data_IF_573731869437
#
_entry.id   IF_573731869437
#
_cell.length_a   1.000
_cell.length_b   1.000
_cell.length_c   1.000
_cell.angle_alpha   90.00
_cell.angle_beta   90.00
_cell.angle_gamma   90.00
#
_symmetry.space_group_name_H-M   'P 1'
#
loop_
_entity.id
_entity.type
_entity.pdbx_description
1 polymer ?
#
# COMPACT_ATOMS: atom_id res chain seq x y z
N UNK A 1 3.79 -24.10 -4.89
CA UNK A 1 4.78 -22.69 -4.76
C UNK A 1 3.94 -22.38 -3.74
N UNK A 2 4.24 -21.80 -2.72
CA UNK A 2 4.12 -21.50 -1.10
C UNK A 2 2.63 -20.50 -1.50
N UNK A 3 1.32 -21.17 -1.32
CA UNK A 3 0.30 -20.09 -1.44
C UNK A 3 -0.65 -19.15 -0.25
N UNK A 4 0.34 -19.18 1.23
CA UNK A 4 0.08 -18.79 2.12
C UNK A 4 0.24 -17.03 2.29
N UNK A 5 -0.86 -16.49 2.30
CA UNK A 5 -0.19 -15.13 2.80
C UNK A 5 -0.46 -14.67 4.51
N UNK A 6 0.08 -14.05 5.25
CA UNK A 6 0.56 -14.20 6.70
C UNK A 6 0.22 -12.33 6.59
N UNK A 7 -0.06 -12.03 7.79
CA UNK A 7 -0.26 -10.64 8.58
C UNK A 7 -0.44 -10.41 9.64
N UNK A 8 0.04 -9.59 10.18
CA UNK A 8 0.19 -9.02 11.39
C UNK A 8 -0.01 -7.46 11.46
N UNK A 9 -0.78 -7.13 12.42
CA UNK A 9 -0.89 -5.98 12.43
C UNK A 9 -0.96 -4.93 14.15
N UNK A 10 0.01 -4.02 14.61
CA UNK A 10 0.42 -4.47 15.99
C UNK A 10 0.52 -3.04 16.11
N UNK A 11 -0.56 -2.38 16.70
CA UNK A 11 -1.17 -0.72 16.65
C UNK A 11 -0.17 -0.19 17.66
N UNK A 12 0.45 1.08 17.72
CA UNK A 12 1.06 2.07 19.17
C UNK A 12 0.18 1.67 19.94
N UNK A 13 1.27 1.58 21.65
CA UNK A 13 0.18 1.03 22.62
C UNK A 13 -1.19 2.31 22.53
N UNK A 14 -0.71 3.73 22.62
CA UNK A 14 -1.47 4.53 22.65
C UNK A 14 -3.16 4.79 21.64
N UNK A 15 -2.78 3.78 20.56
CA UNK A 15 -3.60 4.16 19.78
C UNK A 15 -4.91 2.44 19.53
N UNK A 16 -3.99 1.54 20.33
CA UNK A 16 -5.04 0.13 20.01
C UNK A 16 -6.02 0.47 20.44
N UNK A 17 -6.25 1.02 20.69
CA UNK A 17 -8.15 1.29 21.45
C UNK A 17 -8.72 1.93 20.69
N UNK A 18 -8.30 2.32 19.48
CA UNK A 18 -9.36 2.81 17.87
C UNK A 18 -8.69 1.96 16.59
N UNK A 19 -7.83 0.67 17.08
CA UNK A 19 -7.32 -0.22 15.88
C UNK A 19 -6.15 0.46 15.04
N UNK A 20 -5.04 1.87 15.78
CA UNK A 20 -4.47 2.55 14.96
C UNK A 20 -4.89 3.02 13.75
N UNK A 21 -3.31 3.94 12.89
CA UNK A 21 -4.01 4.47 11.79
C UNK A 21 -3.22 3.64 10.50
N UNK A 22 -2.92 2.51 10.71
CA UNK A 22 -2.08 2.01 9.70
C UNK A 22 -3.63 1.16 8.97
N UNK A 23 -3.58 0.85 7.69
CA UNK A 23 -4.98 -0.21 7.11
C UNK A 23 -4.27 -1.19 6.21
N UNK A 24 -4.11 -2.42 5.15
CA UNK A 24 -4.01 -3.13 5.20
C UNK A 24 -4.93 -4.18 4.16
N UNK A 25 -4.88 -4.38 2.85
CA UNK A 25 -5.56 -5.61 2.40
C UNK A 25 -4.70 -6.67 1.47
N UNK A 26 -5.60 -7.90 1.51
CA UNK A 26 -4.89 -8.91 0.71
C UNK A 26 -5.99 -9.54 0.48
N UNK A 27 -5.96 -9.83 -1.31
CA UNK A 27 -6.86 -10.57 -1.59
C UNK A 27 -6.64 -11.08 -2.94
N UNK A 28 -7.81 -11.78 -3.64
CA UNK A 28 -7.58 -12.42 -4.80
C UNK A 28 -8.49 -12.47 -6.03
N UNK A 29 -8.05 -11.77 -7.19
CA UNK A 29 -9.36 -11.93 -8.45
C UNK A 29 -8.44 -12.43 -9.41
N UNK A 30 -9.13 -13.91 -9.69
CA UNK A 30 -9.04 -14.74 -10.37
C UNK A 30 -7.72 -14.90 -10.44
N UNK A 31 -5.78 -14.63 -11.74
CA UNK A 31 -4.81 -15.12 -11.43
C UNK A 31 -3.89 -14.17 -10.58
N UNK A 32 -4.45 -12.67 -9.87
CA UNK A 32 -3.94 -11.64 -9.18
C UNK A 32 -4.12 -11.74 -8.01
N UNK A 33 -3.29 -11.34 -6.77
CA UNK A 33 -2.82 -11.26 -5.84
C UNK A 33 -2.56 -9.58 -5.35
N UNK A 34 -3.57 -9.38 -4.79
CA UNK A 34 -3.33 -7.83 -4.13
C UNK A 34 -2.46 -7.93 -3.16
N UNK A 35 -1.33 -7.18 -2.41
CA UNK A 35 -1.29 -6.86 -1.50
C UNK A 35 -1.02 -5.17 -1.26
N UNK A 36 -1.45 -4.67 0.18
CA UNK A 36 -1.65 -3.24 0.34
C UNK A 36 -1.28 -2.81 1.78
N UNK A 37 -0.95 -2.28 1.99
CA UNK A 37 0.04 -1.73 3.32
C UNK A 37 -0.10 -0.15 3.43
N UNK A 38 -0.77 0.50 4.03
CA UNK A 38 -1.20 1.95 4.59
C UNK A 38 -1.04 2.82 5.81
N UNK A 39 0.48 3.32 5.74
CA UNK A 39 0.58 4.19 7.20
C UNK A 39 -0.17 5.55 6.98
N UNK A 40 -1.20 5.40 8.34
CA UNK A 40 -1.88 6.84 8.22
C UNK A 40 -0.52 7.83 8.78
N UNK A 41 -0.77 9.25 8.22
CA UNK A 41 0.21 10.17 8.38
C UNK A 41 -0.36 10.80 9.84
N UNK A 42 0.57 10.39 11.04
CA UNK A 42 0.72 11.12 12.50
C UNK A 42 -0.12 12.39 12.66
N UNK A 43 -0.70 12.80 13.53
CA UNK A 43 -0.74 14.52 14.00
C UNK A 43 -1.93 14.88 13.10
N UNK A 44 -2.62 14.83 12.15
CA UNK A 44 -3.73 14.86 11.39
C UNK A 44 -5.16 15.08 12.25
N UNK A 45 -5.09 14.65 13.73
CA UNK A 45 -6.53 14.52 14.47
C UNK A 45 -5.86 15.80 15.56
N UNK A 46 -4.93 16.29 15.83
CA UNK A 46 -3.94 17.33 16.94
C UNK A 46 -4.75 18.22 15.55
N UNK A 47 -3.85 18.69 14.65
CA UNK A 47 -3.57 19.98 13.65
C UNK A 47 -5.21 19.79 12.88
N UNK A 48 -6.13 19.07 12.66
CA UNK A 48 -6.73 19.84 11.68
C UNK A 48 -8.48 18.97 12.61
N UNK A 49 -8.29 18.20 13.39
CA UNK A 49 -9.61 17.63 14.01
C UNK A 49 -9.98 16.14 13.30
N UNK A 50 -9.39 15.82 12.37
CA UNK A 50 -9.34 14.13 11.20
C UNK A 50 -8.65 12.72 11.93
N UNK A 51 -9.36 12.34 11.77
CA UNK A 51 -8.47 10.96 12.02
C UNK A 51 -7.67 10.65 10.46
N UNK A 52 -6.88 10.13 10.57
CA UNK A 52 -5.74 10.00 9.47
C UNK A 52 -6.23 8.54 9.55
N UNK A 53 -6.43 7.32 10.44
CA UNK A 53 -6.78 5.86 10.32
C UNK A 53 -8.14 6.08 9.38
N UNK A 54 -9.20 6.92 9.96
CA UNK A 54 -10.56 6.97 8.86
C UNK A 54 -10.26 6.84 7.29
N UNK A 55 -9.35 8.12 6.98
CA UNK A 55 -9.13 8.12 6.14
C UNK A 55 -8.35 7.00 4.92
N UNK A 56 -7.43 6.38 6.04
CA UNK A 56 -6.39 5.11 5.54
C UNK A 56 -7.21 3.91 5.40
N UNK A 57 -8.02 3.64 6.29
CA UNK A 57 -9.11 2.76 6.18
C UNK A 57 -10.24 2.26 4.95
N UNK A 58 -10.83 4.09 4.56
CA UNK A 58 -11.75 3.90 3.48
C UNK A 58 -10.80 4.17 2.63
N UNK A 59 -9.46 4.54 2.34
CA UNK A 59 -8.97 3.99 0.93
C UNK A 59 -8.25 2.57 0.56
N UNK A 60 -8.12 2.14 1.78
CA UNK A 60 -7.31 0.47 1.22
C UNK A 60 -8.79 -0.14 1.15
N UNK A 61 -9.89 0.44 1.94
CA UNK A 61 -11.00 -0.59 1.54
C UNK A 61 -11.29 0.06 -0.28
N UNK A 62 -11.62 1.14 -0.57
CA UNK A 62 -11.64 1.45 -1.98
C UNK A 62 -10.94 0.75 -3.01
N UNK A 63 -9.57 0.83 -2.54
CA UNK A 63 -8.66 -0.09 -3.55
C UNK A 63 -8.60 -1.38 -3.63
N UNK A 64 -9.52 -2.26 -2.39
CA UNK A 64 -10.09 -3.85 -2.40
C UNK A 64 -11.12 -3.32 -3.27
N UNK A 65 -12.26 -2.94 -3.28
CA UNK A 65 -13.08 -3.05 -3.69
C UNK A 65 -13.30 -2.96 -5.69
N UNK A 66 -12.30 -1.75 -5.90
CA UNK A 66 -11.85 -1.88 -6.91
C UNK A 66 -10.91 -3.02 -8.00
N UNK A 67 -10.09 -3.76 -6.54
CA UNK A 67 -9.33 -4.34 -7.18
C UNK A 67 -10.33 -5.70 -7.59
N UNK A 68 -11.40 -5.96 -6.40
CA UNK A 68 -12.23 -7.29 -6.63
C UNK A 68 -13.30 -6.31 -7.85
N UNK A 69 -13.12 -5.66 -8.24
CA UNK A 69 -14.33 -5.50 -9.45
C UNK A 69 -13.53 -5.50 -11.12
N UNK A 70 -12.10 -6.29 -10.66
CA UNK A 70 -11.04 -6.61 -11.73
C UNK A 70 -10.09 -6.02 -12.23
N UNK A 71 -9.87 -4.38 -11.69
CA UNK A 71 -9.17 -3.48 -11.81
C UNK A 71 -7.48 -4.08 -11.46
N UNK A 72 -6.50 -4.60 -12.41
CA UNK A 72 -5.31 -4.73 -12.20
C UNK A 72 -4.26 -4.01 -11.76
N UNK A 73 -4.45 -2.96 -12.62
CA UNK A 73 -3.38 -1.79 -12.71
C UNK A 73 -3.20 -0.96 -11.49
N UNK A 74 -2.17 -0.87 -10.16
CA UNK A 74 -2.47 -0.33 -9.35
C UNK A 74 -2.13 1.00 -9.64
N UNK A 75 -1.87 1.78 -10.24
CA UNK A 75 -1.94 3.53 -10.67
C UNK A 75 -3.41 3.62 -10.56
N UNK A 76 -3.94 2.73 -11.45
CA UNK A 76 -5.84 2.91 -11.82
C UNK A 76 -6.07 3.20 -10.66
N UNK A 77 -6.11 1.94 -9.50
CA UNK A 77 -6.68 1.55 -8.23
C UNK A 77 -6.47 2.67 -7.19
N UNK A 78 -5.50 3.35 -7.20
CA UNK A 78 -5.40 4.47 -6.52
C UNK A 78 -5.99 5.47 -6.66
N UNK A 79 -6.00 6.17 -8.23
CA UNK A 79 -6.89 7.23 -9.05
C UNK A 79 -8.54 6.93 -8.86
N UNK A 80 -8.66 6.02 -9.21
CA UNK A 80 -10.44 6.21 -8.58
C UNK A 80 -10.69 5.60 -7.52
N UNK A 81 -9.98 4.49 -6.17
CA UNK A 81 -10.37 5.01 -5.01
C UNK A 81 -9.94 6.40 -4.23
N UNK A 82 -9.44 7.14 -4.28
CA UNK A 82 -9.16 8.34 -3.71
C UNK A 82 -10.11 9.04 -3.99
N UNK A 83 -10.82 9.23 -5.71
CA UNK A 83 -11.96 9.88 -5.52
C UNK A 83 -13.05 9.52 -5.01
N UNK A 84 -13.70 8.31 -4.36
CA UNK A 84 -14.38 7.54 -3.80
C UNK A 84 -14.32 8.34 -1.98
N UNK A 85 -13.42 8.46 -1.64
CA UNK A 85 -12.81 8.95 -0.33
C UNK A 85 -12.96 10.57 0.34
N UNK A 86 -14.53 10.77 0.82
CA UNK A 86 -14.68 12.01 1.63
C UNK A 86 -14.05 12.52 3.02
N UNK A 87 -12.88 11.64 3.40
CA UNK A 87 -12.09 11.46 4.87
C UNK A 87 -11.48 12.69 4.40
N UNK A 88 -11.55 13.50 5.10
CA UNK A 88 -9.83 14.76 5.13
C UNK A 88 -8.95 13.73 6.06
N UNK A 89 -7.31 13.57 5.01
CA UNK A 89 -6.21 12.59 6.00
C UNK A 89 -4.92 12.41 4.62
N UNK A 90 -4.38 11.49 4.83
CA UNK A 90 -3.22 11.34 4.11
C UNK A 90 -2.01 10.12 4.68
N UNK A 91 -1.82 9.38 3.85
CA UNK A 91 -0.97 8.03 4.67
C UNK A 91 -0.05 7.96 3.61
N UNK A 92 1.24 7.50 4.16
CA UNK A 92 2.13 6.65 2.94
C UNK A 92 1.34 5.15 2.67
N UNK A 93 2.27 4.42 1.41
CA UNK A 93 1.14 3.58 0.85
C UNK A 93 2.24 2.70 -0.28
N UNK A 94 2.01 1.12 -0.14
CA UNK A 94 2.62 0.29 -1.05
C UNK A 94 1.28 -0.57 -1.67
N UNK A 95 1.66 -0.70 -2.83
CA UNK A 95 0.34 -1.63 -3.44
C UNK A 95 1.38 -2.78 -4.17
N UNK A 96 1.23 -4.11 -4.20
CA UNK A 96 1.78 -4.95 -4.78
C UNK A 96 0.65 -5.85 -5.42
N UNK A 97 0.91 -6.18 -6.94
CA UNK A 97 0.14 -6.87 -7.80
C UNK A 97 0.67 -8.21 -8.15
N UNK A 98 0.43 -8.99 -7.66
CA UNK A 98 1.37 -10.39 -8.30
C UNK A 98 0.31 -11.12 -9.55
N UNK A 99 0.55 -11.17 -10.53
CA UNK A 99 -0.03 -12.31 -11.48
C UNK A 99 0.83 -13.60 -10.85
N UNK A 100 0.29 -14.43 -10.77
CA UNK A 100 0.57 -15.90 -10.61
C UNK A 100 0.62 -16.75 -11.76
N UNK A 101 0.23 -16.45 -12.83
CA UNK A 101 0.15 -16.97 -13.86
C UNK A 101 1.51 -16.59 -14.83
N UNK A 102 1.72 -15.60 -14.80
CA UNK A 102 3.14 -15.22 -15.47
C UNK A 102 3.95 -14.72 -14.50
N UNK A 103 3.94 -14.88 -13.38
CA UNK A 103 5.33 -14.34 -12.17
C UNK A 103 5.32 -13.30 -11.81
N UNK A 104 4.56 -12.35 -12.47
CA UNK A 104 5.06 -10.72 -12.59
C UNK A 104 4.55 -9.88 -11.25
N UNK A 105 5.28 -8.91 -10.99
CA UNK A 105 4.88 -8.43 -9.77
C UNK A 105 4.91 -6.77 -10.30
N UNK A 106 3.74 -5.85 -10.00
CA UNK A 106 3.46 -4.43 -9.96
C UNK A 106 3.69 -4.15 -8.69
N UNK A 107 4.56 -3.15 -8.10
CA UNK A 107 4.64 -2.30 -7.07
C UNK A 107 4.29 -0.99 -7.69
N UNK A 108 3.82 -0.08 -6.78
CA UNK A 108 2.95 1.27 -6.45
C UNK A 108 3.27 1.80 -5.16
N UNK A 109 4.43 2.28 -4.53
CA UNK A 109 4.68 2.77 -3.84
C UNK A 109 4.49 4.82 -3.85
N UNK A 110 4.09 5.47 -2.38
CA UNK A 110 3.46 6.52 -2.33
C UNK A 110 4.13 6.59 -0.97
N UNK A 111 5.59 7.86 -0.38
CA UNK A 111 6.01 7.96 0.61
C UNK A 111 7.00 6.38 1.27
N UNK A 112 7.26 6.23 2.54
CA UNK A 112 8.38 5.54 3.16
C UNK A 112 7.42 4.17 3.26
N UNK A 113 6.52 3.45 3.11
CA UNK A 113 6.01 2.27 2.93
C UNK A 113 6.78 1.36 2.30
N UNK A 114 7.58 -0.03 2.49
CA UNK A 114 8.63 -0.35 1.54
C UNK A 114 7.95 -2.40 1.15
N UNK A 115 8.67 -2.70 0.63
CA UNK A 115 8.46 -4.44 0.42
C UNK A 115 10.03 -4.84 0.36
N UNK A 116 10.33 -6.08 0.58
CA UNK A 116 11.68 -6.81 0.02
C UNK A 116 10.99 -8.41 -0.46
N UNK A 117 11.34 -8.61 -1.86
CA UNK A 117 11.32 -9.38 -2.69
C UNK A 117 12.51 -10.51 -2.23
N UNK A 118 12.08 -11.33 -1.72
CA UNK A 118 13.60 -12.58 -1.39
C UNK A 118 13.28 -13.65 -3.06
N UNK A 119 13.97 -14.68 -3.10
CA UNK A 119 14.05 -15.59 -3.77
C UNK A 119 13.94 -16.87 -3.30
N UNK A 120 14.36 -17.76 -3.79
CA UNK A 120 13.85 -19.15 -3.68
C UNK A 120 15.69 -19.58 -3.02
N UNK A 121 16.85 -18.74 -3.62
CA UNK A 121 17.77 -18.45 -3.67
C UNK A 121 18.45 -17.89 -2.07
N UNK A 122 17.49 -17.25 -1.28
CA UNK A 122 17.70 -16.23 -0.82
C UNK A 122 17.86 -14.93 -0.71
N UNK A 123 18.21 -14.67 -2.38
CA UNK A 123 18.74 -13.24 -2.75
C UNK A 123 17.75 -12.44 -2.55
N UNK A 124 18.04 -10.96 -2.01
CA UNK A 124 16.95 -9.88 -2.89
C UNK A 124 16.89 -9.57 -4.17
N UNK A 125 15.59 -10.25 -4.61
CA UNK A 125 15.56 -9.64 -6.29
C UNK A 125 14.97 -8.61 -6.52
N UNK A 126 14.08 -7.64 -5.63
CA UNK A 126 13.53 -6.66 -5.64
C UNK A 126 13.44 -6.22 -3.85
N UNK A 127 13.34 -4.28 -4.48
CA UNK A 127 12.99 -3.99 -2.82
C UNK A 127 12.35 -2.74 -3.13
N UNK A 128 11.53 -2.28 -1.94
CA UNK A 128 11.35 -0.66 -3.02
C UNK A 128 12.29 0.44 -2.68
N UNK A 129 11.82 0.99 -3.74
CA UNK A 129 12.94 2.63 -3.57
C UNK A 129 12.57 3.60 -2.61
N UNK A 130 13.33 4.09 -1.40
CA UNK A 130 13.56 4.93 -0.78
C UNK A 130 13.46 6.07 -1.88
N UNK A 131 11.99 7.14 -1.95
CA UNK A 131 11.78 8.21 -2.26
C UNK A 131 12.81 8.98 -1.51
N UNK A 132 13.99 9.55 -1.59
CA UNK A 132 15.01 10.19 -1.57
C UNK A 132 15.18 10.74 0.03
N UNK A 133 16.32 10.64 0.67
CA UNK A 133 16.24 11.94 1.76
C UNK A 133 15.33 12.86 1.24
N UNK A 134 14.21 13.08 2.26
CA UNK A 134 13.68 14.26 2.02
C UNK A 134 14.62 15.13 2.65
N UNK A 135 14.61 16.53 1.51
CA UNK A 135 14.84 17.31 1.31
C UNK A 135 14.26 18.14 2.52
N UNK A 136 14.48 19.49 3.31
CA UNK A 136 14.26 20.16 4.47
C UNK A 136 12.50 20.76 4.04
N UNK A 137 12.00 20.65 2.94
CA UNK A 137 10.87 21.17 2.58
C UNK A 137 10.69 20.06 1.53
N UNK A 138 8.86 20.18 1.81
CA UNK A 138 8.32 19.28 1.38
C UNK A 138 7.70 19.17 -0.34
N UNK A 139 8.32 18.63 -1.13
CA UNK A 139 7.88 18.13 -2.91
C UNK A 139 6.70 17.44 -2.63
N UNK A 140 5.67 17.95 -2.97
CA UNK A 140 4.50 17.46 -3.90
C UNK A 140 4.92 16.87 -5.22
N UNK A 141 5.31 15.95 -5.55
CA UNK A 141 5.78 15.29 -7.01
C UNK A 141 5.74 14.25 -6.91
N UNK A 142 5.00 13.73 -7.38
CA UNK A 142 4.62 12.02 -7.81
C UNK A 142 6.19 11.28 -8.70
N UNK A 143 6.16 10.26 -8.33
CA UNK A 143 6.48 9.18 -9.60
C UNK A 143 6.85 8.13 -9.19
N UNK A 144 5.92 6.77 -9.16
CA UNK A 144 5.94 5.49 -8.65
C UNK A 144 7.20 5.09 -9.77
N UNK A 145 8.07 4.66 -9.51
CA UNK A 145 8.66 3.47 -10.28
C UNK A 145 7.59 2.25 -10.64
N UNK A 146 7.10 2.85 -11.69
CA UNK A 146 6.10 1.36 -12.30
C UNK A 146 7.17 0.49 -13.20
N UNK A 147 8.18 -0.31 -12.38
CA UNK A 147 8.88 -1.05 -12.93
C UNK A 147 8.53 -2.11 -13.05
N UNK A 148 7.65 -2.95 -13.20
CA UNK A 148 7.42 -4.56 -13.42
C UNK A 148 8.88 -5.41 -13.24
N UNK A 149 8.77 -6.44 -11.64
CA UNK A 149 9.59 -7.43 -11.59
C UNK A 149 9.06 -8.63 -11.67
N UNK A 150 10.27 -9.51 -11.94
CA UNK A 150 9.68 -11.23 -12.14
C UNK A 150 9.91 -11.58 -10.54
N UNK A 151 9.01 -12.82 -10.55
CA UNK A 151 9.24 -13.35 -9.01
C UNK A 151 9.76 -14.76 -10.33
N UNK A 152 10.99 -14.95 -9.57
CA UNK A 152 11.26 -16.35 -9.38
C UNK A 152 11.67 -17.35 -8.55
#
# INVERSE_FOLDING_TARGET
>A
MARETAFAMIPHKDKRHFGGEDAFAIDKMGQYLLLVVADGIGGWKSKYGYSAGKFTHALVSEINNFFLSGIQDPETLVREAIQNVNIPGACTMIIVIVNKMTNVAYAYQVGDADYLAIGADGEIKSKGTPLFRAPKTPTYGALGLNAPFRIE
#
